data_IF_678732964326
#
_entry.id   IF_678732964326
#
_cell.length_a   1.000
_cell.length_b   1.000
_cell.length_c   1.000
_cell.angle_alpha   90.00
_cell.angle_beta   90.00
_cell.angle_gamma   90.00
#
_symmetry.space_group_name_H-M   'P 1'
#
loop_
_entity.id
_entity.type
_entity.pdbx_description
1 polymer ?
#
# COMPACT_ATOMS: atom_id res chain seq x y z
N UNK A 1 20.59 5.32 20.37
CA UNK A 1 21.06 4.70 19.72
C UNK A 1 21.37 3.36 19.90
N UNK A 2 20.45 1.99 19.44
CA UNK A 2 20.69 0.72 20.07
C UNK A 2 20.09 -0.05 18.36
N UNK A 3 21.54 -0.04 17.50
CA UNK A 3 21.52 -0.85 16.95
C UNK A 3 22.07 -2.06 17.59
N UNK A 4 20.82 -3.35 17.44
CA UNK A 4 21.20 -4.69 17.47
C UNK A 4 21.73 -5.36 16.35
N UNK A 5 23.14 -5.28 16.48
CA UNK A 5 23.55 -6.03 15.32
C UNK A 5 24.40 -7.00 15.96
N UNK A 6 24.46 -8.23 15.42
CA UNK A 6 25.05 -9.55 15.75
C UNK A 6 25.78 -9.83 14.25
N UNK A 7 27.45 -10.14 15.12
CA UNK A 7 28.16 -10.07 13.90
C UNK A 7 28.74 -11.43 13.32
N UNK A 8 28.43 -12.11 12.19
CA UNK A 8 30.15 -12.88 11.61
C UNK A 8 30.02 -12.69 10.16
N UNK A 9 31.17 -11.83 9.77
CA UNK A 9 31.61 -11.44 8.38
C UNK A 9 31.87 -12.64 7.52
N UNK A 10 31.17 -13.26 6.73
CA UNK A 10 31.60 -13.85 5.40
C UNK A 10 31.47 -13.13 5.02
N UNK A 11 32.13 -12.54 3.61
CA UNK A 11 31.57 -11.68 2.20
C UNK A 11 32.14 -12.92 1.22
N UNK A 12 30.89 -13.36 0.85
CA UNK A 12 30.29 -14.30 -0.58
C UNK A 12 29.39 -13.46 -0.92
N UNK A 13 29.83 -12.48 -2.21
CA UNK A 13 29.16 -12.47 -3.65
C UNK A 13 28.29 -13.55 -4.25
N UNK A 14 27.05 -14.20 -3.33
CA UNK A 14 26.19 -14.73 -4.09
C UNK A 14 25.24 -13.82 -5.30
N UNK A 15 24.97 -14.00 -6.08
CA UNK A 15 24.35 -13.71 -7.00
C UNK A 15 22.70 -13.96 -6.92
N UNK A 16 22.34 -13.03 -5.61
CA UNK A 16 20.83 -13.63 -5.37
C UNK A 16 19.92 -13.35 -6.92
N UNK A 17 19.18 -14.27 -6.50
CA UNK A 17 18.15 -14.42 -7.79
C UNK A 17 17.49 -13.57 -7.43
N UNK A 18 17.26 -12.20 -7.36
CA UNK A 18 16.00 -11.64 -7.26
C UNK A 18 14.66 -12.08 -7.94
N UNK A 19 13.67 -12.77 -6.96
CA UNK A 19 12.32 -12.87 -8.05
C UNK A 19 11.84 -11.86 -8.19
N UNK A 20 11.84 -11.30 -9.55
CA UNK A 20 11.33 -10.20 -10.64
C UNK A 20 10.28 -9.72 -9.58
N UNK A 21 9.91 -9.29 -8.47
CA UNK A 21 8.41 -8.47 -8.76
C UNK A 21 8.18 -7.81 -10.12
N UNK A 22 6.88 -8.96 -10.26
CA UNK A 22 5.84 -8.82 -11.69
C UNK A 22 5.46 -7.58 -11.60
N UNK A 23 6.28 -6.41 -12.51
CA UNK A 23 6.15 -5.23 -13.17
C UNK A 23 5.44 -5.40 -13.92
N UNK A 24 3.87 -6.22 -13.73
CA UNK A 24 2.41 -5.99 -15.16
C UNK A 24 2.79 -4.41 -15.61
N UNK A 25 3.63 -4.51 -16.70
CA UNK A 25 3.37 -3.04 -17.50
C UNK A 25 2.46 -3.38 -18.59
N UNK A 26 1.28 -2.66 -18.55
CA UNK A 26 0.14 -2.59 -19.48
C UNK A 26 -0.38 -3.37 -19.82
N UNK A 27 -1.39 -4.27 -18.95
CA UNK A 27 -2.80 -4.74 -19.53
C UNK A 27 -3.70 -3.75 -19.00
N UNK A 28 -4.56 -3.09 -20.12
CA UNK A 28 -5.48 -2.44 -19.44
C UNK A 28 -6.31 -2.92 -18.17
N UNK A 29 -6.38 -2.16 -17.84
CA UNK A 29 -7.59 -2.22 -16.19
C UNK A 29 -8.90 -2.39 -17.41
N UNK A 30 -9.36 -3.61 -17.02
CA UNK A 30 -10.76 -4.12 -17.14
C UNK A 30 -11.61 -2.99 -16.21
N UNK A 31 -12.21 -2.33 -16.99
CA UNK A 31 -13.40 -2.00 -16.10
C UNK A 31 -14.77 -2.11 -15.93
N UNK A 32 -15.38 -2.99 -15.03
CA UNK A 32 -16.86 -3.67 -15.25
C UNK A 32 -18.04 -2.64 -14.27
N UNK A 33 -17.41 -2.51 -13.48
CA UNK A 33 -18.29 -1.68 -12.00
C UNK A 33 -17.73 -0.21 -11.97
N UNK A 34 -18.28 0.66 -11.55
CA UNK A 34 -18.18 2.07 -10.71
C UNK A 34 -18.80 2.76 -9.45
N UNK A 35 -18.27 3.04 -8.52
CA UNK A 35 -19.14 3.67 -7.35
C UNK A 35 -18.66 5.46 -7.58
N UNK A 36 -19.04 6.61 -7.47
CA UNK A 36 -18.54 7.56 -6.93
C UNK A 36 -19.22 7.60 -5.76
N UNK A 37 -18.84 8.46 -4.79
CA UNK A 37 -19.36 8.92 -3.83
C UNK A 37 -18.77 10.33 -3.22
N UNK A 38 -19.38 11.70 -3.00
CA UNK A 38 -18.77 12.73 -2.35
C UNK A 38 -18.21 12.60 -0.81
N UNK A 39 -17.06 12.46 -0.60
CA UNK A 39 -16.74 12.33 0.84
C UNK A 39 -16.13 14.02 1.14
N UNK A 40 -15.03 13.89 2.87
CA UNK A 40 -14.56 14.64 3.36
C UNK A 40 -13.42 14.54 2.02
N UNK A 41 -12.50 15.99 2.24
CA UNK A 41 -11.00 15.45 1.78
C UNK A 41 -9.92 15.36 2.75
N UNK A 42 -10.54 15.30 3.97
CA UNK A 42 -9.82 14.72 5.16
C UNK A 42 -10.17 13.76 5.43
N UNK A 43 -10.96 12.59 5.08
CA UNK A 43 -11.67 11.75 5.34
C UNK A 43 -10.51 10.19 6.28
N UNK A 44 -11.24 9.33 6.64
CA UNK A 44 -10.62 8.03 7.18
C UNK A 44 -11.20 7.38 6.66
N UNK A 45 -10.51 6.43 5.59
CA UNK A 45 -11.35 5.46 5.03
C UNK A 45 -10.40 3.97 5.50
N UNK A 46 -11.65 3.81 5.98
CA UNK A 46 -11.40 2.04 6.12
C UNK A 46 -11.35 0.93 5.32
N UNK A 47 -10.90 -0.04 5.00
CA UNK A 47 -11.00 -0.72 3.68
C UNK A 47 -10.89 -2.34 4.39
N UNK A 48 -10.90 -2.68 3.76
CA UNK A 48 -11.40 -4.16 4.28
C UNK A 48 -11.84 -4.92 2.80
N UNK A 49 -10.75 -5.63 2.38
CA UNK A 49 -11.12 -6.43 1.02
C UNK A 49 -10.28 -7.76 0.97
N UNK A 50 -10.97 -8.57 -0.11
CA UNK A 50 -9.94 -9.64 -0.56
C UNK A 50 -9.22 -9.79 -2.06
N UNK A 51 -8.55 -8.61 -2.41
CA UNK A 51 -8.70 -8.11 -4.21
C UNK A 51 -6.96 -7.55 -4.33
N UNK A 52 -6.81 -7.61 -5.55
CA UNK A 52 -5.78 -6.89 -5.89
C UNK A 52 -6.12 -4.95 -5.92
N UNK A 53 -5.63 -4.64 -4.76
CA UNK A 53 -5.96 -3.13 -4.77
C UNK A 53 -5.29 -2.52 -4.85
N UNK A 54 -5.75 -1.02 -5.54
CA UNK A 54 -5.04 -0.52 -6.29
C UNK A 54 -5.33 0.99 -5.53
N UNK A 55 -4.03 1.73 -4.84
CA UNK A 55 -5.15 3.23 -4.39
C UNK A 55 -4.05 4.53 -5.19
N UNK A 56 -4.94 5.60 -5.57
CA UNK A 56 -4.29 6.49 -6.06
C UNK A 56 -5.17 8.03 -5.49
N UNK A 57 -4.48 9.04 -5.69
CA UNK A 57 -5.54 10.04 -5.89
C UNK A 57 -6.35 10.53 -6.54
N UNK A 58 -7.18 10.50 -6.77
CA UNK A 58 -8.50 11.54 -7.25
C UNK A 58 -7.91 12.16 -8.00
N UNK A 59 -8.00 12.37 -9.40
CA UNK A 59 -7.38 13.72 -10.62
C UNK A 59 -7.97 15.34 -9.76
N UNK A 60 -6.98 15.85 -9.52
CA UNK A 60 -7.33 17.54 -8.70
C UNK A 60 -7.91 18.53 -10.16
N UNK A 61 -7.58 18.00 -11.46
CA UNK A 61 -7.85 18.58 -12.28
C UNK A 61 -9.22 18.50 -12.84
N UNK A 62 -9.89 17.04 -12.62
CA UNK A 62 -10.67 16.81 -12.69
C UNK A 62 -11.57 17.18 -10.98
N UNK A 63 -11.07 17.01 -10.41
CA UNK A 63 -12.04 17.27 -8.82
C UNK A 63 -11.14 18.08 -8.07
N UNK A 64 -11.20 19.26 -8.43
CA UNK A 64 -10.16 20.60 -7.61
C UNK A 64 -10.10 20.57 -5.77
N UNK A 65 -11.73 20.31 -5.70
CA UNK A 65 -12.16 20.04 -4.47
C UNK A 65 -11.58 18.94 -3.65
N UNK A 66 -11.05 18.02 -4.04
CA UNK A 66 -10.97 16.65 -3.51
C UNK A 66 -11.35 16.11 -2.52
N UNK A 67 -12.83 16.25 -2.62
CA UNK A 67 -13.55 15.27 -1.89
C UNK A 67 -14.68 14.74 -2.69
N UNK A 68 -13.99 13.75 -3.38
CA UNK A 68 -14.38 12.65 -4.40
C UNK A 68 -14.05 11.43 -4.27
N UNK A 69 -14.47 10.25 -3.85
CA UNK A 69 -14.24 8.55 -3.89
C UNK A 69 -14.99 8.05 -4.96
N UNK A 70 -13.62 7.30 -5.79
CA UNK A 70 -14.20 6.70 -7.19
C UNK A 70 -14.37 5.16 -6.91
N UNK A 71 -14.69 4.36 -6.84
CA UNK A 71 -14.18 3.00 -6.74
C UNK A 71 -14.58 2.08 -7.98
N UNK A 72 -13.44 1.45 -8.71
CA UNK A 72 -13.89 0.58 -10.15
C UNK A 72 -13.11 -0.51 -9.65
N UNK A 73 -14.24 -1.46 -9.79
CA UNK A 73 -13.90 -2.96 -10.31
C UNK A 73 -13.55 -3.78 -11.55
N UNK A 74 -13.26 -4.89 -11.38
CA UNK A 74 -12.40 -5.43 -12.95
C UNK A 74 -13.90 -6.77 -13.09
N UNK A 75 -14.25 -6.96 -12.03
CA UNK A 75 -15.47 -7.68 -12.13
C UNK A 75 -16.60 -8.07 -11.43
N UNK A 76 -17.63 -8.23 -12.76
CA UNK A 76 -18.89 -8.31 -12.07
C UNK A 76 -19.34 -8.88 -10.78
N UNK A 77 -18.67 -9.88 -10.70
CA UNK A 77 -18.58 -11.11 -9.57
C UNK A 77 -18.17 -10.56 -8.18
N UNK A 78 -17.13 -9.40 -8.36
CA UNK A 78 -16.73 -9.24 -6.53
C UNK A 78 -17.65 -7.13 -6.48
N UNK A 79 -17.97 -7.84 -5.57
CA UNK A 79 -18.62 -5.98 -4.85
C UNK A 79 -18.10 -5.64 -3.83
N UNK A 80 -17.99 -4.21 -3.80
CA UNK A 80 -17.43 -3.49 -2.91
C UNK A 80 -18.88 -2.52 -2.57
N UNK A 81 -19.23 -2.68 -1.10
CA UNK A 81 -20.02 -2.18 -0.24
C UNK A 81 -19.07 -0.32 0.20
N UNK A 82 -19.63 1.27 0.17
CA UNK A 82 -18.84 2.31 0.84
C UNK A 82 -20.00 2.93 1.42
N UNK A 83 -19.46 3.35 2.65
CA UNK A 83 -20.54 3.74 3.53
C UNK A 83 -19.61 4.99 4.15
N UNK A 84 -20.73 6.64 3.86
CA UNK A 84 -20.16 7.29 4.56
C UNK A 84 -20.78 8.35 5.32
N UNK A 85 -20.08 8.33 6.52
CA UNK A 85 -20.74 8.96 7.86
C UNK A 85 -19.09 10.50 8.08
N UNK A 86 -19.99 11.17 7.58
CA UNK A 86 -19.31 12.38 7.89
C UNK A 86 -17.76 12.23 7.62
N UNK A 87 -16.73 12.40 8.41
CA UNK A 87 -15.43 12.12 7.68
C UNK A 87 -14.83 10.80 7.75
N UNK A 88 -15.52 9.61 8.20
CA UNK A 88 -15.60 8.64 8.42
C UNK A 88 -16.18 7.44 6.72
N UNK A 89 -15.33 6.94 6.03
CA UNK A 89 -15.13 6.30 5.03
C UNK A 89 -15.42 4.72 5.54
N UNK A 90 -16.08 3.90 5.29
CA UNK A 90 -15.92 2.54 5.33
C UNK A 90 -16.04 1.76 3.95
N UNK A 91 -15.15 0.98 3.54
CA UNK A 91 -15.22 0.45 2.08
C UNK A 91 -15.02 -1.55 2.53
N UNK A 92 -16.01 -1.86 2.06
CA UNK A 92 -15.60 -3.60 2.70
C UNK A 92 -16.29 -4.17 1.10
N UNK A 93 -14.95 -5.53 1.01
CA UNK A 93 -15.82 -6.17 -0.40
C UNK A 93 -15.86 -7.28 0.48
N UNK A 94 -16.43 -8.36 -1.04
CA UNK A 94 -17.12 -9.68 -0.43
C UNK A 94 -16.12 -10.86 0.12
N UNK A 95 -16.39 -11.24 0.98
CA UNK A 95 -15.23 -12.18 1.32
C UNK A 95 -15.13 -13.23 0.30
N UNK A 96 -16.08 -13.49 0.02
CA UNK A 96 -15.61 -14.88 -1.39
C UNK A 96 -15.21 -14.67 -2.47
N UNK A 97 -13.19 -15.18 -2.00
CA UNK A 97 -12.70 -15.35 -3.63
C UNK A 97 -13.36 -15.86 -4.52
N UNK A 98 -14.03 -15.25 -5.60
CA UNK A 98 -15.54 -15.86 -6.22
C UNK A 98 -14.53 -17.24 -7.22
N UNK A 99 -15.45 -18.01 -7.27
CA UNK A 99 -14.93 -19.07 -8.18
C UNK A 99 -15.27 -18.91 -9.54
N UNK A 100 -13.79 -17.95 -9.90
CA UNK A 100 -13.81 -17.61 -11.93
C UNK A 100 -12.84 -16.40 -12.22
N UNK A 101 -12.15 -16.16 -10.81
CA UNK A 101 -11.58 -14.74 -11.00
C UNK A 101 -10.34 -15.16 -9.94
N UNK A 102 -9.18 -15.49 -9.94
CA UNK A 102 -8.59 -16.14 -8.77
C UNK A 102 -7.83 -14.48 -8.41
N UNK A 103 -7.97 -13.39 -8.85
CA UNK A 103 -7.50 -11.83 -8.19
C UNK A 103 -8.38 -10.86 -9.03
N UNK A 104 -9.47 -10.37 -8.03
CA UNK A 104 -10.33 -9.06 -8.95
C UNK A 104 -9.52 -8.36 -8.49
N UNK A 105 -9.27 -6.83 -9.51
CA UNK A 105 -8.63 -5.83 -9.19
C UNK A 105 -9.93 -4.63 -8.95
N UNK A 106 -9.30 -4.00 -7.75
CA UNK A 106 -9.76 -2.66 -7.13
C UNK A 106 -8.84 -1.94 -7.28
N UNK A 107 -9.50 -0.46 -7.96
CA UNK A 107 -8.97 0.92 -8.49
C UNK A 107 -9.70 1.85 -7.04
N UNK A 108 -9.07 2.56 -6.79
CA UNK A 108 -9.65 3.36 -5.44
C UNK A 108 -9.02 4.54 -5.68
N UNK A 109 -9.50 5.46 -6.09
CA UNK A 109 -9.18 7.17 -6.61
C UNK A 109 -9.94 7.64 -5.44
N UNK A 110 -8.96 8.09 -4.57
CA UNK A 110 -9.27 8.40 -2.85
C UNK A 110 -9.38 10.18 -2.93
N UNK A 111 -9.46 10.88 -2.04
CA UNK A 111 -9.21 12.34 -2.03
C UNK A 111 -7.60 12.09 -1.12
N UNK A 112 -6.68 13.37 -1.81
CA UNK A 112 -5.40 13.42 -1.65
C UNK A 112 -4.79 13.30 -0.31
N UNK A 113 -5.52 13.65 0.32
CA UNK A 113 -5.26 14.19 2.36
C UNK A 113 -6.00 13.63 2.73
N UNK A 114 -6.69 12.29 2.89
CA UNK A 114 -7.44 10.90 3.04
C UNK A 114 -6.61 9.80 3.73
N UNK A 115 -6.66 10.10 5.64
CA UNK A 115 -5.90 8.83 5.68
C UNK A 115 -6.39 7.54 5.38
N UNK A 116 -5.96 6.30 5.77
CA UNK A 116 -5.89 5.38 5.09
C UNK A 116 -5.87 4.18 6.32
N UNK A 117 -6.36 3.09 6.00
CA UNK A 117 -6.57 1.89 7.51
C UNK A 117 -7.02 0.97 6.40
N UNK A 118 -5.95 0.35 5.96
CA UNK A 118 -6.32 -1.14 5.30
C UNK A 118 -5.86 -2.59 5.48
N UNK A 119 -7.11 -3.34 5.45
CA UNK A 119 -6.71 -4.56 5.91
C UNK A 119 -7.15 -5.92 4.32
N UNK A 120 -6.38 -5.90 3.62
CA UNK A 120 -6.74 -6.86 2.29
C UNK A 120 -6.18 -8.03 2.71
N UNK A 121 -6.75 -8.88 2.12
CA UNK A 121 -6.71 -10.34 2.24
C UNK A 121 -5.55 -10.53 0.03
N UNK A 122 -5.63 -9.98 -0.24
CA UNK A 122 -4.38 -9.84 -1.32
C UNK A 122 -3.35 -8.82 -1.56
N UNK A 123 -3.03 -8.00 -2.69
CA UNK A 123 -1.86 -7.39 -2.43
C UNK A 123 -2.46 -5.95 -2.42
N UNK A 124 -1.86 -5.02 -2.21
CA UNK A 124 -1.93 -3.65 -1.87
C UNK A 124 -0.84 -2.92 -2.79
N UNK A 125 -1.75 -1.49 -3.26
CA UNK A 125 -0.17 -0.56 -3.98
C UNK A 125 -0.90 0.27 -4.25
N UNK A 126 -0.54 1.90 -3.62
CA UNK A 126 -0.58 3.11 -3.09
C UNK A 126 0.44 4.12 -3.46
N UNK A 127 -0.11 4.85 -4.18
CA UNK A 127 0.92 5.92 -4.77
C UNK A 127 0.46 7.69 -4.47
N UNK A 128 1.75 8.65 -4.71
CA UNK A 128 1.34 9.66 -4.39
C UNK A 128 0.56 10.65 -3.55
N UNK A 129 0.08 10.24 -2.53
CA UNK A 129 -1.01 10.37 -1.50
C UNK A 129 0.09 11.54 -0.11
N UNK A 130 -0.90 12.35 0.06
CA UNK A 130 -0.43 13.24 1.54
C UNK A 130 -0.86 13.17 2.42
N UNK A 131 -0.70 11.98 3.17
CA UNK A 131 -1.78 12.08 4.53
C UNK A 131 -1.22 12.25 5.85
N UNK A 132 -2.14 11.91 7.07
CA UNK A 132 -1.11 12.38 8.18
C UNK A 132 -1.11 10.39 8.66
N UNK A 133 -1.71 9.56 8.18
CA UNK A 133 -1.73 8.44 9.07
C UNK A 133 -1.91 7.76 7.51
N UNK A 134 -1.20 6.40 7.13
CA UNK A 134 -1.84 4.97 6.11
C UNK A 134 -0.98 3.81 6.67
N UNK A 135 -1.84 2.88 7.19
CA UNK A 135 -1.61 1.64 7.81
C UNK A 135 -2.31 0.69 6.48
N UNK A 136 -1.56 -0.29 6.62
CA UNK A 136 -1.74 -0.81 5.62
C UNK A 136 -0.93 -2.82 6.45
N UNK A 137 -2.44 -3.65 6.32
CA UNK A 137 -1.80 -5.14 6.23
C UNK A 137 -2.62 -5.60 5.21
N UNK A 138 -1.54 -6.68 4.88
CA UNK A 138 -2.14 -7.65 3.44
C UNK A 138 -1.38 -8.59 3.71
N UNK A 139 -2.11 -9.64 2.99
CA UNK A 139 -1.81 -11.12 2.44
C UNK A 139 0.06 -10.96 1.96
N UNK A 140 -1.05 -10.86 0.54
CA UNK A 140 0.50 -10.37 -0.48
C UNK A 140 1.18 -9.06 -0.27
N UNK A 141 1.54 -8.76 -1.66
CA UNK A 141 2.43 -7.77 -1.39
C UNK A 141 1.94 -6.46 -1.69
N UNK A 142 2.89 -5.74 -0.94
CA UNK A 142 2.64 -3.89 -0.56
C UNK A 142 3.65 -3.12 -1.17
N UNK A 143 3.14 -2.11 -2.15
CA UNK A 143 3.97 -1.70 -3.28
C UNK A 143 3.22 -0.06 -3.18
N UNK A 144 4.34 0.61 -2.46
CA UNK A 144 4.12 1.91 -2.17
C UNK A 144 5.13 2.81 -3.23
N UNK A 145 4.37 3.88 -3.08
CA UNK A 145 5.07 4.87 -4.21
C UNK A 145 4.89 6.80 -3.55
N UNK A 146 6.44 7.32 -3.75
CA UNK A 146 5.97 8.80 -3.36
C UNK A 146 5.13 9.03 -2.21
N UNK A 147 4.89 8.43 -1.35
CA UNK A 147 4.67 8.58 -0.06
C UNK A 147 4.96 9.82 0.54
N UNK A 148 3.87 10.76 1.04
CA UNK A 148 4.25 11.82 2.47
C UNK A 148 2.96 11.75 3.74
N UNK A 149 3.48 10.96 4.76
CA UNK A 149 2.43 11.38 5.51
C UNK A 149 3.25 11.26 7.14
N UNK A 150 2.87 11.82 8.45
CA UNK A 150 3.14 11.40 9.36
C UNK A 150 3.70 10.18 9.90
N UNK A 151 2.50 9.29 9.49
CA UNK A 151 3.05 7.96 9.88
C UNK A 151 2.65 6.98 8.59
N UNK A 152 3.82 6.04 8.48
CA UNK A 152 3.40 4.80 7.23
C UNK A 152 3.75 3.79 8.09
N UNK A 153 2.47 2.31 8.64
CA UNK A 153 3.15 1.68 9.30
C UNK A 153 1.88 0.30 7.87
N UNK A 154 2.99 -0.60 7.56
CA UNK A 154 2.91 -1.59 6.47
C UNK A 154 3.24 -2.38 7.45
N UNK A 155 2.34 -3.71 7.12
CA UNK A 155 2.62 -5.18 7.26
C UNK A 155 2.28 -6.02 6.35
N UNK A 156 3.08 -7.37 5.89
CA UNK A 156 2.68 -7.97 4.66
C UNK A 156 2.58 -9.60 5.22
N UNK A 157 2.26 -10.66 5.28
CA UNK A 157 2.69 -11.68 5.67
C UNK A 157 2.33 -12.64 5.03
N UNK A 158 2.73 -12.63 3.62
CA UNK A 158 3.53 -13.49 3.12
C UNK A 158 3.68 -12.80 1.03
N UNK A 159 3.69 -11.83 1.37
CA UNK A 159 4.11 -10.94 0.23
C UNK A 159 5.41 -9.69 0.13
N UNK A 160 6.19 -9.35 -0.25
CA UNK A 160 7.02 -8.55 -0.55
C UNK A 160 6.61 -7.12 0.06
N UNK A 161 7.43 -6.17 0.42
CA UNK A 161 7.13 -4.63 0.69
C UNK A 161 8.13 -3.73 -0.25
N UNK A 162 7.67 -3.19 -0.86
CA UNK A 162 8.66 -1.95 -1.64
C UNK A 162 7.91 -0.92 -1.59
N UNK A 163 8.66 0.27 -1.13
CA UNK A 163 8.28 1.79 -1.09
C UNK A 163 9.73 2.28 -2.13
N UNK A 164 8.98 2.45 -3.26
CA UNK A 164 9.25 3.71 -4.64
C UNK A 164 9.60 4.72 -4.57
N UNK A 165 10.04 5.47 -5.07
CA UNK A 165 10.60 6.98 -5.26
C UNK A 165 10.84 7.34 -4.01
N UNK A 166 10.59 8.64 -3.51
CA UNK A 166 10.50 9.02 -1.91
C UNK A 166 9.35 9.01 -0.86
N UNK A 167 9.67 7.99 0.28
CA UNK A 167 9.17 8.12 0.93
C UNK A 167 9.15 9.47 2.17
N UNK A 168 8.48 10.23 2.90
CA UNK A 168 8.51 11.22 3.61
C UNK A 168 8.09 11.09 4.59
N UNK A 169 8.37 10.19 5.86
CA UNK A 169 7.42 10.49 6.95
C UNK A 169 7.94 10.57 8.18
N UNK A 170 7.15 11.18 9.10
CA UNK A 170 7.67 11.44 10.34
C UNK A 170 8.09 9.62 11.18
N UNK A 171 7.20 8.96 10.62
CA UNK A 171 7.28 7.57 11.07
C UNK A 171 7.30 6.58 10.18
N UNK A 172 8.30 5.81 9.67
CA UNK A 172 7.64 4.55 8.29
C UNK A 172 8.09 3.32 9.45
N UNK A 173 7.27 2.21 9.57
CA UNK A 173 7.13 0.84 10.26
C UNK A 173 7.12 -0.09 9.10
N UNK A 174 7.60 -1.21 8.66
CA UNK A 174 7.72 -1.85 7.49
C UNK A 174 7.57 -3.76 8.20
N UNK A 175 6.63 -4.08 8.56
CA UNK A 175 6.83 -5.86 8.63
C UNK A 175 6.73 -6.29 8.11
N UNK A 176 7.52 -7.83 7.48
CA UNK A 176 7.06 -9.11 6.68
C UNK A 176 7.17 -10.12 7.33
N UNK A 177 6.29 -10.81 7.69
CA UNK A 177 6.64 -12.21 8.43
C UNK A 177 6.86 -13.03 7.44
N UNK A 178 7.15 -14.47 7.10
CA UNK A 178 7.63 -15.27 6.55
C UNK A 178 8.91 -14.97 5.61
N UNK A 179 9.15 -14.89 4.58
CA UNK A 179 10.28 -14.64 3.48
C UNK A 179 10.10 -14.06 2.42
N UNK A 180 9.19 -12.93 3.11
CA UNK A 180 9.11 -11.31 2.28
C UNK A 180 10.24 -10.66 2.30
N UNK A 181 10.33 -10.10 1.05
CA UNK A 181 11.57 -9.18 0.78
C UNK A 181 11.16 -7.70 1.73
N UNK A 182 12.25 -6.83 1.96
CA UNK A 182 11.52 -5.48 2.19
C UNK A 182 12.72 -4.62 1.45
N UNK A 183 12.44 -3.62 0.38
CA UNK A 183 12.71 -2.42 -0.56
C UNK A 183 12.46 -1.39 -0.27
N UNK A 184 13.21 -0.51 0.04
CA UNK A 184 13.35 0.76 0.50
C UNK A 184 13.75 1.86 -0.65
N UNK A 185 13.34 2.64 -1.11
CA UNK A 185 14.09 3.54 -2.41
C UNK A 185 15.19 4.35 -1.40
N UNK A 186 13.72 5.54 -1.54
CA UNK A 186 14.69 6.73 -0.81
C UNK A 186 13.25 7.20 0.65
N UNK A 187 14.33 6.93 1.64
CA UNK A 187 13.75 7.76 2.81
C UNK A 187 14.33 9.09 3.49
N UNK A 188 13.16 9.85 3.78
CA UNK A 188 13.45 11.18 4.41
C UNK A 188 12.45 11.32 5.73
N UNK A 189 12.74 11.87 6.46
CA UNK A 189 12.14 12.15 7.57
C UNK A 189 12.49 11.77 9.18
N UNK A 190 11.53 11.45 9.70
CA UNK A 190 12.15 10.85 11.28
C UNK A 190 12.60 9.40 11.61
N UNK A 191 11.75 8.76 12.29
CA UNK A 191 12.01 7.05 12.74
C UNK A 191 11.71 5.74 11.48
N UNK A 192 12.53 5.15 11.39
CA UNK A 192 12.13 3.84 10.28
C UNK A 192 12.55 2.81 11.31
N UNK A 193 11.66 1.73 11.16
CA UNK A 193 11.56 0.42 11.69
C UNK A 193 11.26 -0.09 10.70
N UNK A 194 12.10 -1.56 10.54
CA UNK A 194 11.89 -2.51 9.33
C UNK A 194 12.25 -3.43 9.57
N UNK A 195 11.40 -4.75 10.29
CA UNK A 195 11.51 -6.28 10.35
C UNK A 195 11.19 -7.05 9.16
N UNK A 196 12.07 -8.01 8.95
CA UNK A 196 11.78 -9.28 8.44
C UNK A 196 12.26 -10.13 9.00
N UNK A 197 11.60 -11.40 9.15
CA UNK A 197 11.87 -12.70 9.13
C UNK A 197 12.92 -13.37 8.81
N UNK A 198 12.35 -14.09 7.72
CA UNK A 198 13.35 -15.08 7.15
C UNK A 198 13.65 -14.42 5.49
N UNK A 199 12.66 -13.44 5.24
CA UNK A 199 13.21 -12.42 3.76
C UNK A 199 14.70 -11.42 3.96
N UNK A 200 15.22 -10.42 2.76
CA UNK A 200 15.90 -9.57 3.37
C UNK A 200 15.51 -8.30 3.11
N UNK A 201 16.00 -7.44 4.10
CA UNK A 201 15.85 -5.97 3.47
C UNK A 201 16.81 -5.24 3.34
N UNK A 202 16.51 -4.03 1.99
CA UNK A 202 17.12 -3.70 1.66
C UNK A 202 17.22 -2.48 1.74
N UNK A 203 17.38 -1.31 1.81
CA UNK A 203 17.68 0.19 1.26
C UNK A 203 18.63 1.47 1.08
N UNK A 204 18.10 1.60 -0.33
CA UNK A 204 18.51 2.35 -1.26
C UNK A 204 19.15 3.73 -0.42
N UNK A 205 19.08 4.55 0.59
CA UNK A 205 19.17 5.72 0.65
C UNK A 205 18.21 5.79 1.87
N UNK A 206 18.63 6.51 3.20
CA UNK A 206 17.64 7.25 4.34
C UNK A 206 18.43 8.38 5.04
N UNK A 207 17.57 9.47 4.54
CA UNK A 207 17.79 11.18 5.52
C UNK A 207 17.21 11.08 6.54
N UNK A 208 17.36 9.80 7.76
CA UNK A 208 16.46 10.39 9.09
C UNK A 208 17.02 10.50 10.09
N UNK A 209 16.41 11.32 10.60
CA UNK A 209 16.58 11.87 11.71
C UNK A 209 16.46 11.10 12.95
N UNK A 210 17.86 10.73 13.65
CA UNK A 210 17.59 9.53 15.13
C UNK A 210 17.50 10.26 16.03
#
# INVERSE_FOLDING_TARGET
MHFRVLPKLHYLVHQLQARQLSTAAGAAFRQVKQTLKQVDPYSRIRIQCRCNLRIVPADLLDNPDSNVLKVTLSSDDYNVDVQVSGKEVTIEGDGSGVEGDPNPECLLEVPIKSDLEVTNGGSTSIKDLYSDEIRVRSVGDIVTKSLRCTVIDLASADGNISCGGTTLAQTVRVACTGKGNILLDKLQGGEVDAESNEGSISVNSSYTNS
#
